data_IF_800978679406
#
_entry.id   IF_800978679406
#
_cell.length_a   1.000
_cell.length_b   1.000
_cell.length_c   1.000
_cell.angle_alpha   90.00
_cell.angle_beta   90.00
_cell.angle_gamma   90.00
#
_symmetry.space_group_name_H-M   'P 1'
#
loop_
_entity.id
_entity.type
_entity.pdbx_description
1 polymer ?
#
# COMPACT_ATOMS: atom_id res chain seq x y z
N UNK A 1 -7.99 -22.44 26.73
CA UNK A 1 -7.78 -22.31 25.81
C UNK A 1 -7.81 -20.99 25.45
N UNK A 2 -7.25 -21.09 25.08
CA UNK A 2 -6.51 -20.13 24.34
C UNK A 2 -7.18 -19.94 23.07
N UNK A 3 -7.64 -18.62 23.16
CA UNK A 3 -8.02 -18.63 21.76
C UNK A 3 -7.05 -18.46 21.16
N UNK A 4 -7.11 -18.68 20.42
CA UNK A 4 -6.52 -18.01 19.01
C UNK A 4 -6.95 -16.78 18.63
N UNK A 5 -6.31 -15.69 19.14
CA UNK A 5 -7.09 -14.48 18.41
C UNK A 5 -6.42 -14.21 16.94
N UNK A 6 -7.31 -13.94 16.19
CA UNK A 6 -7.08 -13.65 14.52
C UNK A 6 -6.69 -12.28 14.86
N UNK A 7 -6.88 -11.72 15.88
CA UNK A 7 -5.95 -10.31 16.20
C UNK A 7 -4.22 -10.94 15.92
N UNK A 8 -3.96 -12.02 16.48
CA UNK A 8 -2.19 -12.52 16.33
C UNK A 8 -1.75 -12.40 15.03
N UNK A 9 -3.19 -12.31 14.05
CA UNK A 9 -2.43 -12.39 12.86
C UNK A 9 -2.27 -11.51 12.36
N UNK A 10 -2.92 -10.81 12.62
CA UNK A 10 -2.94 -9.14 11.65
C UNK A 10 -1.93 -7.98 12.68
N UNK A 11 -0.66 -7.90 11.99
CA UNK A 11 0.34 -6.96 12.47
C UNK A 11 0.19 -5.41 11.63
N UNK A 12 0.78 -4.58 12.55
CA UNK A 12 0.83 -2.98 11.70
C UNK A 12 2.06 -3.77 11.28
N UNK A 13 1.80 -2.74 10.31
CA UNK A 13 3.14 -2.46 9.33
C UNK A 13 3.49 -0.78 8.99
N UNK A 14 4.91 -0.35 9.03
CA UNK A 14 5.00 0.89 8.06
C UNK A 14 6.47 0.84 7.10
N UNK A 15 5.94 0.59 5.72
CA UNK A 15 6.74 0.02 5.23
C UNK A 15 6.29 0.52 3.83
N UNK A 16 7.32 0.52 3.20
CA UNK A 16 6.94 0.49 1.50
C UNK A 16 7.41 -0.58 0.72
N UNK A 17 6.79 -1.17 -0.23
CA UNK A 17 7.38 -2.47 -1.20
C UNK A 17 6.99 -1.55 -2.69
N UNK A 18 7.41 -2.39 -3.52
CA UNK A 18 6.79 -2.34 -4.96
C UNK A 18 6.19 -3.42 -4.89
N UNK A 19 4.74 -2.99 -6.15
CA UNK A 19 3.49 -4.37 -6.43
C UNK A 19 3.82 -4.46 -7.37
N UNK A 20 3.99 -5.98 -7.99
CA UNK A 20 3.67 -6.41 -9.25
C UNK A 20 2.41 -7.17 -9.38
N UNK A 21 2.08 -6.46 -10.33
CA UNK A 21 0.64 -7.02 -11.20
C UNK A 21 1.35 -8.06 -12.39
N UNK A 22 0.34 -9.06 -12.25
CA UNK A 22 0.44 -9.94 -13.47
C UNK A 22 -0.72 -10.07 -14.32
N UNK A 23 -0.52 -10.11 -15.57
CA UNK A 23 -1.81 -10.71 -16.07
C UNK A 23 -1.90 -11.61 -16.97
N UNK A 24 -2.70 -13.03 -17.05
CA UNK A 24 -2.27 -14.21 -17.51
C UNK A 24 -2.62 -13.62 -19.63
N UNK A 25 -1.91 -14.20 -19.88
CA UNK A 25 -1.56 -13.67 -21.50
C UNK A 25 -1.43 -15.16 -22.09
N UNK A 26 -1.80 -15.49 -24.06
CA UNK A 26 -1.61 -16.41 -24.47
C UNK A 26 -0.09 -17.14 -24.16
N UNK A 27 0.70 -16.55 -23.91
CA UNK A 27 2.20 -16.75 -23.42
C UNK A 27 2.73 -17.16 -22.12
N UNK A 28 1.47 -17.32 -21.61
CA UNK A 28 2.02 -17.39 -20.18
C UNK A 28 1.49 -15.74 -19.27
N UNK A 29 1.99 -15.72 -17.65
CA UNK A 29 2.15 -14.46 -17.18
C UNK A 29 2.86 -13.53 -17.57
N UNK A 30 2.38 -12.44 -17.84
CA UNK A 30 3.00 -10.70 -18.27
C UNK A 30 3.21 -9.92 -16.65
N UNK A 31 3.76 -9.29 -16.54
CA UNK A 31 4.21 -8.47 -15.23
C UNK A 31 3.88 -7.07 -16.46
N UNK A 32 2.39 -6.34 -15.67
CA UNK A 32 2.23 -4.81 -16.84
C UNK A 32 2.69 -4.18 -15.69
N UNK A 33 2.51 -4.07 -14.34
CA UNK A 33 2.53 -2.75 -13.41
C UNK A 33 4.19 -2.88 -12.53
N UNK A 34 4.28 -2.09 -11.77
CA UNK A 34 5.36 -2.20 -10.75
C UNK A 34 5.26 -1.23 -9.73
N UNK A 35 4.65 -0.70 -9.01
CA UNK A 35 4.01 0.63 -8.86
C UNK A 35 4.71 0.40 -6.90
N UNK A 36 5.10 1.31 -6.76
CA UNK A 36 5.48 1.73 -4.73
C UNK A 36 3.97 1.55 -4.06
N UNK A 37 4.06 0.93 -3.20
CA UNK A 37 3.35 0.88 -2.02
C UNK A 37 3.69 1.04 -0.97
N UNK A 38 2.36 1.92 0.13
CA UNK A 38 2.79 1.76 1.33
C UNK A 38 2.00 0.57 2.50
N UNK A 39 2.60 0.22 2.65
CA UNK A 39 1.91 -1.09 3.24
C UNK A 39 1.36 -0.87 4.84
N UNK A 40 0.21 -0.96 5.40
CA UNK A 40 -0.57 -0.60 6.85
C UNK A 40 -0.23 -1.75 7.44
N UNK A 41 -0.96 -2.76 7.01
CA UNK A 41 -0.85 -4.42 7.74
C UNK A 41 -0.60 -5.52 7.07
N UNK A 42 -0.50 -6.20 8.01
CA UNK A 42 -0.10 -7.65 7.41
C UNK A 42 -1.12 -8.49 7.92
N UNK A 43 -2.16 -9.83 7.60
CA UNK A 43 -2.67 -10.77 7.64
C UNK A 43 -2.61 -11.77 7.04
N UNK A 44 -1.42 -12.52 7.95
CA UNK A 44 -1.62 -13.99 7.78
C UNK A 44 -0.46 -13.59 6.21
N UNK A 45 -0.71 -14.43 4.91
CA UNK A 45 -0.27 -13.61 4.22
C UNK A 45 -0.49 -12.86 2.66
N UNK A 46 -1.52 -11.40 3.61
CA UNK A 46 -2.02 -10.75 3.28
C UNK A 46 -1.27 -9.63 3.28
N UNK A 47 -0.59 -8.66 2.77
CA UNK A 47 -0.87 -7.06 2.59
C UNK A 47 -2.07 -6.50 2.35
N UNK A 48 -2.14 -5.27 3.25
CA UNK A 48 -3.20 -4.41 3.54
C UNK A 48 -2.52 -3.45 3.09
N UNK A 49 -2.82 -2.29 1.83
CA UNK A 49 -2.17 -1.39 1.67
C UNK A 49 -2.86 -0.09 0.44
N UNK A 50 -2.10 1.22 0.10
CA UNK A 50 -2.59 1.99 -0.48
C UNK A 50 -1.28 1.90 -1.48
N UNK A 51 -1.80 2.14 -3.14
CA UNK A 51 -0.70 2.57 -4.41
C UNK A 51 -0.50 3.79 -3.97
N UNK A 52 0.57 3.98 -4.34
CA UNK A 52 1.34 5.53 -4.92
C UNK A 52 1.17 5.71 -6.20
N UNK A 53 1.80 6.88 -6.18
CA UNK A 53 2.16 7.11 -7.83
C UNK A 53 2.39 8.81 -7.48
N UNK A 54 3.51 9.19 -8.80
CA UNK A 54 3.78 10.22 -9.47
C UNK A 54 2.65 11.35 -10.16
N UNK A 55 1.75 10.51 -10.59
CA UNK A 55 0.48 11.21 -11.22
C UNK A 55 -0.65 12.37 -10.39
N UNK A 56 -0.57 13.07 -11.13
CA UNK A 56 -1.17 14.43 -10.49
C UNK A 56 -3.05 13.55 -10.98
N UNK A 57 -3.35 12.81 -11.56
CA UNK A 57 -4.59 12.40 -11.82
C UNK A 57 -4.35 10.93 -12.80
N UNK A 58 -5.25 10.46 -12.25
CA UNK A 58 -5.36 8.95 -12.68
C UNK A 58 -6.78 8.88 -12.64
N UNK A 59 -7.67 8.33 -14.07
CA UNK A 59 -8.85 8.58 -14.37
C UNK A 59 -9.59 7.31 -13.32
N UNK A 60 -10.49 7.93 -13.01
CA UNK A 60 -11.47 6.92 -11.93
C UNK A 60 -11.12 6.83 -10.53
N UNK A 61 -10.19 7.40 -9.95
CA UNK A 61 -9.39 7.21 -9.12
C UNK A 61 -9.22 8.70 -8.17
N UNK A 62 -9.22 9.16 -6.91
CA UNK A 62 -9.10 9.93 -5.94
C UNK A 62 -7.55 9.62 -5.56
N UNK A 63 -6.75 11.19 -6.01
CA UNK A 63 -5.68 11.23 -5.57
C UNK A 63 -5.61 12.19 -4.68
N UNK A 64 -4.66 11.80 -3.37
CA UNK A 64 -3.98 12.59 -1.95
C UNK A 64 -2.66 12.72 -2.00
N UNK A 65 -2.61 14.37 -2.66
CA UNK A 65 -0.96 14.50 -1.85
C UNK A 65 -0.27 14.55 -0.93
N UNK A 66 0.87 13.36 -1.09
CA UNK A 66 1.12 13.65 -0.13
C UNK A 66 1.92 15.06 0.41
N UNK A 67 2.43 15.05 2.12
CA UNK A 67 3.02 16.25 2.34
C UNK A 67 4.83 16.20 2.05
N UNK A 68 5.06 14.53 2.07
CA UNK A 68 6.59 13.88 1.87
C UNK A 68 6.75 13.15 0.96
N UNK A 69 6.99 13.19 -0.11
CA UNK A 69 7.63 11.80 -0.91
C UNK A 69 8.25 11.25 -0.24
N UNK A 70 7.55 9.95 0.30
CA UNK A 70 8.77 8.76 1.16
C UNK A 70 9.84 8.50 0.41
N UNK A 71 10.30 8.49 -0.58
CA UNK A 71 11.38 8.33 -1.58
C UNK A 71 12.64 9.63 -0.96
N UNK A 72 13.45 9.75 0.11
CA UNK A 72 13.97 10.55 -0.01
C UNK A 72 15.32 11.09 -0.62
N UNK A 73 15.45 10.23 -1.93
CA UNK A 73 16.11 10.59 -3.26
C UNK A 73 15.22 10.95 -4.62
N UNK A 74 13.91 11.26 -3.98
CA UNK A 74 13.27 11.92 -5.18
C UNK A 74 12.61 13.20 -4.58
N UNK A 75 12.27 14.05 -5.87
CA UNK A 75 12.49 15.46 -5.39
C UNK A 75 10.88 15.96 -6.14
N UNK A 76 10.03 14.63 -7.00
CA UNK A 76 9.05 15.23 -7.03
C UNK A 76 7.26 15.02 -6.16
N UNK A 77 6.52 15.41 -6.81
CA UNK A 77 5.55 15.45 -5.74
C UNK A 77 5.01 13.63 -5.99
N UNK A 78 4.25 13.27 -4.32
CA UNK A 78 4.08 12.08 -4.65
C UNK A 78 2.65 12.17 -4.15
N UNK A 79 1.78 11.30 -4.44
CA UNK A 79 0.40 10.93 -3.81
C UNK A 79 -0.01 9.58 -3.51
N UNK A 80 -1.26 9.12 -3.01
CA UNK A 80 -1.61 7.98 -2.95
C UNK A 80 -3.32 7.91 -3.42
N UNK A 81 -3.15 6.44 -4.15
CA UNK A 81 -5.03 6.50 -4.50
C UNK A 81 -5.68 6.09 -2.63
N UNK A 82 -6.42 6.97 -2.93
CA UNK A 82 -7.84 6.86 -2.10
C UNK A 82 -8.94 5.82 -2.28
N UNK A 83 -7.90 4.47 -1.65
CA UNK A 83 -8.47 3.01 -1.74
C UNK A 83 -7.30 2.67 -1.13
N UNK A 84 -8.53 1.63 -0.43
CA UNK A 84 -7.54 0.28 0.50
C UNK A 84 -7.43 -0.68 0.01
N UNK A 85 -6.36 -1.69 -0.41
CA UNK A 85 -6.21 -2.71 -1.52
C UNK A 85 -5.83 -3.56 -0.35
N UNK A 86 -5.81 -5.30 -0.95
CA UNK A 86 -5.27 -6.05 -0.27
C UNK A 86 -4.73 -6.97 -1.51
N UNK A 87 -3.52 -7.59 -1.37
CA UNK A 87 -3.06 -8.47 -1.92
C UNK A 87 -2.59 -9.39 -1.48
N UNK A 88 -1.78 -10.71 -1.73
CA UNK A 88 -0.89 -11.69 -1.23
C UNK A 88 0.22 -10.99 -1.43
N UNK A 89 1.11 -11.47 0.11
CA UNK A 89 2.42 -11.00 0.39
C UNK A 89 3.50 -11.24 -0.95
N UNK A 90 3.96 -12.48 -1.57
CA UNK A 90 4.39 -13.01 -2.96
C UNK A 90 4.08 -12.01 -4.27
N UNK A 91 3.23 -11.04 -4.43
CA UNK A 91 3.27 -10.08 -5.07
C UNK A 91 3.82 -9.21 -5.05
N UNK A 92 4.64 -8.78 -3.76
CA UNK A 92 5.26 -7.86 -3.53
C UNK A 92 6.57 -7.92 -3.29
N UNK A 93 7.60 -6.70 -3.58
CA UNK A 93 9.42 -7.15 -3.58
C UNK A 93 9.57 -6.67 -2.17
N UNK A 94 10.56 -6.85 -2.07
CA UNK A 94 12.15 -6.33 -1.02
C UNK A 94 10.77 -4.68 -0.13
N UNK A 95 10.86 -4.43 0.60
CA UNK A 95 10.72 -3.37 1.54
C UNK A 95 12.25 -2.40 1.31
N UNK A 96 11.80 -1.24 0.96
CA UNK A 96 12.24 0.04 0.81
C UNK A 96 13.05 0.44 1.90
N UNK A 97 14.17 0.22 2.59
CA UNK A 97 15.05 0.82 3.83
C UNK A 97 14.64 1.68 3.67
N UNK A 98 14.97 2.52 2.80
CA UNK A 98 15.35 4.18 3.24
C UNK A 98 14.30 5.06 3.15
N UNK A 99 13.06 4.54 2.54
CA UNK A 99 11.74 5.32 2.71
C UNK A 99 10.79 5.71 4.06
N UNK A 100 10.86 6.53 4.38
CA UNK A 100 10.26 7.02 5.64
C UNK A 100 8.81 8.26 5.30
N UNK A 101 7.75 7.48 5.64
CA UNK A 101 6.69 8.04 5.87
C UNK A 101 6.68 9.29 6.51
N UNK A 102 5.71 10.27 6.69
CA UNK A 102 5.87 11.42 7.36
C UNK A 102 4.44 11.32 8.20
N UNK A 103 4.82 11.48 9.18
CA UNK A 103 3.63 11.15 10.37
C UNK A 103 2.40 11.83 10.02
N UNK A 104 1.86 12.89 9.96
CA UNK A 104 0.42 13.28 9.12
C UNK A 104 0.17 12.55 7.75
N UNK A 105 0.88 12.00 6.95
CA UNK A 105 0.52 11.09 5.56
C UNK A 105 0.04 9.89 6.21
N UNK A 106 0.76 9.04 7.62
CA UNK A 106 0.79 8.08 7.56
C UNK A 106 -0.64 7.55 8.81
N UNK A 107 -1.38 9.07 9.39
CA UNK A 107 -2.09 9.55 10.01
C UNK A 107 -3.66 9.21 9.18
N UNK A 108 -2.76 10.38 8.33
CA UNK A 108 -4.18 10.31 6.89
C UNK A 108 -4.75 8.75 6.39
N UNK A 109 -4.08 8.04 5.99
CA UNK A 109 -3.83 6.59 5.27
C UNK A 109 -4.23 5.75 6.20
N UNK A 110 -4.43 5.35 7.78
CA UNK A 110 -4.74 4.86 8.50
C UNK A 110 -5.97 5.17 8.64
N UNK A 111 -6.47 6.89 8.76
CA UNK A 111 -7.70 7.15 9.28
C UNK A 111 -8.58 6.85 8.15
N UNK A 112 -8.33 6.38 6.95
CA UNK A 112 -8.93 6.23 5.48
C UNK A 112 -9.23 4.81 5.89
N UNK A 113 -8.01 4.01 6.15
CA UNK A 113 -8.24 2.36 6.84
C UNK A 113 -9.32 2.44 7.69
N UNK A 114 -9.83 3.12 8.86
CA UNK A 114 -10.58 3.04 10.02
C UNK A 114 -12.08 3.25 9.72
N UNK A 115 -12.39 4.23 8.72
CA UNK A 115 -13.19 4.71 8.04
C UNK A 115 -14.12 3.21 6.99
N UNK A 116 -12.85 2.73 6.39
CA UNK A 116 -13.93 1.41 5.58
C UNK A 116 -13.75 0.05 6.74
N UNK A 117 -12.77 0.11 7.82
CA UNK A 117 -13.23 -1.06 8.57
C UNK A 117 -14.43 -1.01 9.30
N UNK A 118 -14.78 0.28 9.51
CA UNK A 118 -16.20 0.75 10.21
C UNK A 118 -17.18 1.17 9.66
N UNK A 119 -18.13 0.31 9.24
CA UNK A 119 -18.48 1.16 8.15
C UNK A 119 -20.11 1.22 9.22
N UNK A 120 -20.94 2.38 9.37
CA UNK A 120 -21.58 2.54 9.46
C UNK A 120 -22.82 3.38 9.22
#
# INVERSE_FOLDING_TARGET
MKPNNENEKIKRKSEFRHHSVFVKTRKGAKKIKNHPTFILLQNGDIFIYVQMTHSKKIRGKILIKMRKNPNPNDVRDSYYIEEILEDKTTNFGKKYDKWIINDIDENDIRNLYSKIKSPK
#
